data_IF_949171073956
#
_entry.id   IF_949171073956
#
_cell.length_a   1.000
_cell.length_b   1.000
_cell.length_c   1.000
_cell.angle_alpha   90.00
_cell.angle_beta   90.00
_cell.angle_gamma   90.00
#
_symmetry.space_group_name_H-M   'P 1'
#
loop_
_entity.id
_entity.type
_entity.pdbx_description
1 polymer ?
#
# COMPACT_ATOMS: atom_id res chain seq x y z
N UNK A 1 5.34 1.33 -8.75
CA UNK A 1 4.11 1.53 -8.22
C UNK A 1 3.89 0.12 -8.73
N UNK A 2 3.38 -0.62 -7.54
CA UNK A 2 3.54 -2.30 -6.92
C UNK A 2 1.87 -2.99 -8.04
N UNK A 3 1.08 -2.11 -8.14
CA UNK A 3 -0.11 -2.36 -9.10
C UNK A 3 0.36 -2.20 -10.49
N UNK A 4 0.86 -1.24 -11.28
CA UNK A 4 1.22 -1.29 -12.40
C UNK A 4 2.67 -2.27 -13.10
N UNK A 5 3.25 -2.83 -11.97
CA UNK A 5 4.52 -4.04 -12.05
C UNK A 5 3.59 -4.90 -12.42
N UNK A 6 2.46 -5.39 -11.48
CA UNK A 6 1.57 -6.40 -11.52
C UNK A 6 0.89 -6.37 -13.40
N UNK A 7 0.24 -5.19 -13.68
CA UNK A 7 -0.24 -5.48 -14.71
C UNK A 7 0.41 -5.39 -15.86
N UNK A 8 1.39 -5.21 -15.51
CA UNK A 8 2.61 -5.39 -16.85
C UNK A 8 2.88 -6.71 -17.08
N UNK A 9 2.68 -7.60 -16.21
CA UNK A 9 3.12 -8.92 -15.68
C UNK A 9 1.87 -9.81 -16.45
N UNK A 10 0.69 -9.30 -16.48
CA UNK A 10 -0.46 -9.98 -16.71
C UNK A 10 -1.56 -9.31 -18.33
N UNK A 11 -0.49 -9.69 -18.75
CA UNK A 11 -1.41 -8.55 -20.13
C UNK A 11 -3.01 -9.12 -20.69
N UNK A 12 -3.59 -9.86 -20.25
CA UNK A 12 -5.20 -10.14 -20.05
C UNK A 12 -6.05 -9.38 -19.57
N UNK A 13 -5.21 -8.65 -18.56
CA UNK A 13 -5.76 -7.47 -17.43
C UNK A 13 -5.88 -5.96 -17.95
N UNK A 14 -5.07 -5.61 -19.17
CA UNK A 14 -5.36 -5.03 -19.92
C UNK A 14 -6.49 -4.98 -20.87
N UNK A 15 -6.97 -5.95 -21.29
CA UNK A 15 -8.24 -6.12 -21.89
C UNK A 15 -9.37 -6.10 -21.43
N UNK A 16 -9.17 -6.56 -19.66
CA UNK A 16 -10.45 -6.59 -19.22
C UNK A 16 -10.27 -5.01 -19.09
N UNK A 17 -9.80 -4.49 -18.53
CA UNK A 17 -9.35 -2.48 -18.23
C UNK A 17 -10.03 -1.71 -19.03
N UNK A 18 -9.66 -2.04 -20.53
CA UNK A 18 -9.93 -1.57 -21.77
C UNK A 18 -11.84 -1.31 -21.81
N UNK A 19 -12.20 -2.69 -21.56
CA UNK A 19 -13.62 -3.26 -21.54
C UNK A 19 -14.25 -2.05 -20.49
N UNK A 20 -13.61 -1.75 -19.34
CA UNK A 20 -14.30 -1.28 -18.41
C UNK A 20 -14.02 -0.14 -18.48
N UNK A 21 -13.76 0.86 -19.49
CA UNK A 21 -12.78 2.44 -19.91
C UNK A 21 -12.20 2.67 -18.70
N UNK A 22 -11.23 1.87 -17.71
CA UNK A 22 -10.04 2.17 -16.85
C UNK A 22 -8.64 1.59 -17.70
N UNK A 23 -7.65 2.31 -16.38
CA UNK A 23 -6.06 1.80 -16.66
C UNK A 23 -5.76 0.46 -16.04
N UNK A 24 -5.29 -0.20 -16.43
CA UNK A 24 -5.21 -1.93 -15.86
C UNK A 24 -4.67 -1.69 -15.01
N UNK A 25 -3.36 -0.81 -13.91
CA UNK A 25 -3.34 -0.97 -12.11
C UNK A 25 -4.58 -0.44 -11.58
N UNK A 26 -5.42 0.65 -12.04
CA UNK A 26 -6.48 1.25 -11.44
C UNK A 26 -7.61 -0.11 -11.34
N UNK A 27 -7.74 -0.98 -11.79
CA UNK A 27 -8.21 -2.33 -12.25
C UNK A 27 -7.82 -3.42 -11.05
N UNK A 28 -6.63 -3.22 -10.98
CA UNK A 28 -5.76 -4.48 -10.33
C UNK A 28 -6.44 -3.34 -8.80
N UNK A 29 -6.36 -2.39 -8.50
CA UNK A 29 -5.97 -1.91 -6.89
C UNK A 29 -7.44 -1.80 -6.82
N UNK A 30 -8.66 -1.92 -7.57
CA UNK A 30 -10.02 -1.93 -7.22
C UNK A 30 -10.31 -3.48 -6.70
N UNK A 31 -9.73 -4.27 -7.41
CA UNK A 31 -9.49 -6.00 -7.48
C UNK A 31 -8.73 -6.33 -6.05
N UNK A 32 -7.78 -5.80 -5.68
CA UNK A 32 -6.86 -5.74 -4.56
C UNK A 32 -8.28 -5.07 -3.24
N UNK A 33 -8.46 -4.09 -3.17
CA UNK A 33 -9.71 -3.39 -2.22
C UNK A 33 -10.71 -4.42 -1.89
N UNK A 34 -11.23 -5.03 -3.03
CA UNK A 34 -12.70 -5.85 -2.98
C UNK A 34 -11.65 -7.18 -1.86
N UNK A 35 -10.96 -7.54 -1.93
CA UNK A 35 -10.45 -8.76 -1.10
C UNK A 35 -9.78 -8.33 0.12
N UNK A 36 -10.56 -6.98 0.62
CA UNK A 36 -10.07 -6.33 2.09
C UNK A 36 -9.67 -6.95 3.07
N UNK A 37 -8.17 -7.09 2.30
CA UNK A 37 -7.38 -7.59 2.89
C UNK A 37 -5.94 -6.63 3.28
N UNK A 38 -6.65 -5.07 3.09
CA UNK A 38 -5.78 -4.36 3.64
C UNK A 38 -6.31 -3.50 4.96
N UNK A 39 -5.75 -3.15 5.97
CA UNK A 39 -6.25 -2.25 7.35
C UNK A 39 -6.89 -0.59 6.49
N UNK A 40 -8.07 -0.05 7.08
CA UNK A 40 -8.21 0.87 6.72
C UNK A 40 -7.60 2.04 7.47
N UNK A 41 -7.38 3.18 7.55
CA UNK A 41 -6.83 4.40 8.65
C UNK A 41 -8.11 4.26 9.72
N UNK A 42 -8.35 5.37 10.76
CA UNK A 42 -9.69 5.62 11.75
C UNK A 42 -10.26 6.49 10.68
N UNK A 43 -9.96 7.31 9.68
CA UNK A 43 -10.66 8.05 9.03
C UNK A 43 -12.35 7.14 8.03
N UNK A 44 -11.41 5.77 7.79
CA UNK A 44 -11.54 4.87 6.61
C UNK A 44 -11.16 4.86 5.98
N UNK A 45 -10.03 5.09 5.36
CA UNK A 45 -9.83 5.55 4.00
C UNK A 45 -8.79 3.96 4.07
N UNK A 46 -8.30 4.15 3.00
CA UNK A 46 -7.71 2.63 2.43
C UNK A 46 -6.33 3.00 2.07
N UNK A 47 -5.89 4.45 2.45
CA UNK A 47 -3.81 4.78 2.05
C UNK A 47 -3.72 5.32 3.13
N UNK A 48 -2.67 4.79 3.56
CA UNK A 48 -1.69 5.26 4.76
C UNK A 48 -0.41 6.07 4.56
N UNK A 49 -0.74 7.37 4.77
CA UNK A 49 1.03 8.25 4.83
C UNK A 49 1.56 7.01 6.21
N UNK A 50 2.84 6.91 5.45
CA UNK A 50 3.97 6.39 6.07
C UNK A 50 5.30 7.47 6.13
N UNK A 51 6.17 7.85 7.38
CA UNK A 51 6.98 8.37 6.94
C UNK A 51 8.46 7.51 7.18
N UNK A 52 8.73 7.81 5.89
CA UNK A 52 10.50 7.15 5.76
C UNK A 52 11.73 7.91 6.40
N UNK A 53 12.23 7.46 7.70
CA UNK A 53 13.52 8.65 8.23
C UNK A 53 14.39 8.55 7.42
N UNK A 54 15.04 9.15 6.96
CA UNK A 54 16.20 9.26 6.34
C UNK A 54 17.64 10.27 7.11
N UNK A 55 18.87 10.19 6.89
CA UNK A 55 19.92 10.68 7.58
C UNK A 55 19.79 12.21 7.85
N UNK A 56 19.53 13.06 7.00
CA UNK A 56 19.09 14.13 6.57
C UNK A 56 17.65 14.99 6.99
N UNK A 57 16.49 14.11 6.03
CA UNK A 57 15.58 14.68 6.18
C UNK A 57 14.12 13.23 5.53
N UNK A 58 13.39 13.46 6.39
CA UNK A 58 12.17 12.41 6.56
C UNK A 58 11.35 13.12 5.14
N UNK A 59 10.78 11.49 4.63
CA UNK A 59 9.59 11.63 3.32
C UNK A 59 8.97 10.72 3.89
N UNK A 60 7.74 11.00 2.70
CA UNK A 60 6.39 10.69 2.84
C UNK A 60 5.96 9.45 1.52
N UNK A 61 5.93 8.33 2.45
CA UNK A 61 5.61 7.10 1.34
C UNK A 61 3.59 7.43 1.36
N UNK A 62 3.29 6.71 0.69
CA UNK A 62 1.86 6.48 0.43
C UNK A 62 1.51 5.48 0.32
N UNK A 63 0.45 4.15 0.96
CA UNK A 63 0.32 2.85 0.40
C UNK A 63 -0.67 1.99 0.97
N UNK A 64 -0.56 0.98 1.07
CA UNK A 64 -1.67 0.54 2.06
C UNK A 64 -0.84 -0.42 2.78
N UNK A 65 -1.79 -0.91 4.02
CA UNK A 65 -1.04 -1.37 4.93
C UNK A 65 -1.56 -2.72 4.97
N UNK A 66 -0.99 -4.00 5.31
CA UNK A 66 -1.76 -4.99 5.01
C UNK A 66 -2.67 -5.50 6.06
N UNK A 67 -3.02 -6.27 6.73
CA UNK A 67 -4.07 -6.73 7.91
C UNK A 67 -2.79 -8.47 8.08
N UNK A 68 -2.45 -9.18 7.23
CA UNK A 68 -2.11 -10.13 7.58
C UNK A 68 -0.50 -10.48 6.47
N UNK A 69 0.35 -9.97 7.28
CA UNK A 69 1.97 -10.19 6.26
C UNK A 69 2.12 -11.33 5.77
N UNK A 70 1.37 -12.24 6.08
CA UNK A 70 1.61 -13.80 5.81
C UNK A 70 0.87 -13.70 3.99
N UNK A 71 -0.35 -13.07 3.89
CA UNK A 71 -0.39 -13.07 2.57
C UNK A 71 0.56 -12.48 1.54
N UNK A 72 1.88 -11.77 1.70
CA UNK A 72 2.22 -12.20 0.66
C UNK A 72 3.76 -12.53 1.02
N UNK A 73 4.15 -12.79 2.20
CA UNK A 73 5.14 -13.06 3.01
C UNK A 73 5.07 -14.49 3.16
N UNK A 74 5.99 -15.36 2.87
CA UNK A 74 6.11 -16.88 3.42
C UNK A 74 6.70 -16.87 4.78
N UNK A 75 7.60 -16.11 4.76
CA UNK A 75 8.66 -15.61 5.62
C UNK A 75 8.75 -14.40 6.39
N UNK A 76 7.70 -13.72 7.56
CA UNK A 76 7.52 -12.60 7.58
C UNK A 76 9.15 -11.90 8.28
N UNK A 77 9.44 -10.94 7.48
CA UNK A 77 10.33 -9.99 7.96
C UNK A 77 10.64 -9.64 9.02
N UNK A 78 11.59 -8.49 9.65
CA UNK A 78 11.25 -7.93 10.79
C UNK A 78 10.72 -6.32 10.07
N UNK A 79 10.32 -5.93 11.62
CA UNK A 79 9.93 -4.52 11.19
C UNK A 79 11.03 -3.27 10.20
N UNK A 80 10.83 -2.27 9.38
CA UNK A 80 11.69 -1.62 9.10
C UNK A 80 11.98 -0.91 10.03
N UNK A 81 13.23 -0.56 10.36
CA UNK A 81 13.59 0.55 11.32
C UNK A 81 13.46 2.18 11.03
N UNK A 82 13.14 2.40 9.82
CA UNK A 82 13.22 3.51 9.08
C UNK A 82 11.91 3.86 8.54
N UNK A 83 10.93 3.67 8.61
CA UNK A 83 9.78 3.63 8.55
C UNK A 83 8.54 3.11 9.75
N UNK A 84 7.95 4.80 10.07
CA UNK A 84 6.81 4.52 10.66
C UNK A 84 5.38 5.35 10.27
N UNK A 85 3.88 4.83 10.91
CA UNK A 85 3.01 5.50 10.25
C UNK A 85 2.50 6.90 10.68
N UNK A 86 2.13 7.61 9.82
CA UNK A 86 2.61 9.28 10.36
C UNK A 86 1.78 9.78 11.70
N UNK A 87 0.09 9.12 11.73
CA UNK A 87 -0.38 8.80 12.78
C UNK A 87 0.07 8.58 13.55
N UNK A 88 1.04 7.80 14.24
CA UNK A 88 1.98 7.24 15.13
C UNK A 88 3.26 7.89 15.54
N UNK A 89 3.06 8.70 14.49
CA UNK A 89 4.74 9.59 14.49
C UNK A 89 4.15 10.73 15.31
N UNK A 90 2.93 11.33 15.21
CA UNK A 90 2.43 12.21 15.89
C UNK A 90 2.21 12.15 17.25
N UNK A 91 1.87 10.77 17.85
CA UNK A 91 1.60 10.67 19.08
C UNK A 91 3.21 10.27 20.02
N UNK A 92 3.79 9.95 19.58
CA UNK A 92 5.15 9.78 20.04
C UNK A 92 6.00 11.36 20.10
N UNK A 93 5.63 12.30 19.49
CA UNK A 93 6.58 13.60 19.70
C UNK A 93 5.47 14.41 20.66
N UNK A 94 4.21 13.99 21.16
CA UNK A 94 2.89 14.60 22.01
C UNK A 94 3.45 13.99 23.44
N UNK A 95 4.17 13.11 23.49
CA UNK A 95 4.55 12.45 25.05
C UNK A 95 6.07 12.80 25.41
#
# INVERSE_FOLDING_TARGET
DIFKRYALEHPAIEHEAKERDLEAWQLVQRSFEKLKKHRKTPAGLNIWTCLVKGPRKSKQLRGYLLTEPTDVFSEVPYDNPVISLADLADKEASE
#
